data_IF_945645188343
#
_entry.id   IF_945645188343
#
_cell.length_a   1.000
_cell.length_b   1.000
_cell.length_c   1.000
_cell.angle_alpha   90.00
_cell.angle_beta   90.00
_cell.angle_gamma   90.00
#
_symmetry.space_group_name_H-M   'P 1'
#
loop_
_entity.id
_entity.type
_entity.pdbx_description
1 polymer ?
#
# COMPACT_ATOMS: atom_id res chain seq x y z
N UNK A 1 -24.82 8.18 -23.86
CA UNK A 1 -24.05 8.64 -24.72
C UNK A 1 -22.61 9.39 -23.59
N UNK A 2 -21.56 8.79 -23.69
CA UNK A 2 -20.57 8.61 -22.73
C UNK A 2 -19.48 9.51 -22.99
N UNK A 3 -19.96 10.88 -23.25
CA UNK A 3 -19.08 12.30 -23.97
C UNK A 3 -18.77 12.84 -22.32
N UNK A 4 -17.51 12.15 -22.27
CA UNK A 4 -16.72 12.54 -20.76
C UNK A 4 -15.52 12.47 -21.14
N UNK A 5 -14.94 13.92 -21.78
CA UNK A 5 -13.84 14.36 -21.91
C UNK A 5 -12.65 14.75 -20.81
N UNK A 6 -12.63 13.54 -19.86
CA UNK A 6 -12.26 13.90 -18.38
C UNK A 6 -10.56 13.84 -18.50
N UNK A 7 -9.93 14.93 -19.12
CA UNK A 7 -8.26 15.24 -18.79
C UNK A 7 -7.34 14.53 -18.69
N UNK A 8 -6.43 14.30 -20.08
CA UNK A 8 -5.79 13.11 -20.03
C UNK A 8 -4.30 14.15 -19.48
N UNK A 9 -3.70 13.76 -18.24
CA UNK A 9 -2.71 13.70 -17.28
C UNK A 9 -1.47 13.28 -18.07
N UNK A 10 -1.02 14.46 -19.76
CA UNK A 10 0.16 14.15 -19.76
C UNK A 10 1.69 14.29 -19.17
N UNK A 11 2.04 13.63 -18.12
CA UNK A 11 2.96 13.10 -17.38
C UNK A 11 3.43 11.52 -17.58
N UNK A 12 4.86 11.85 -17.81
CA UNK A 12 5.57 10.48 -18.17
C UNK A 12 5.52 9.53 -17.32
N UNK A 13 4.31 9.42 -16.32
CA UNK A 13 4.75 8.89 -14.96
C UNK A 13 3.50 7.89 -14.18
N UNK A 14 2.50 8.84 -14.73
CA UNK A 14 1.15 7.57 -14.30
C UNK A 14 0.34 7.20 -15.57
N UNK A 15 0.22 6.00 -15.61
CA UNK A 15 -0.99 5.45 -16.61
C UNK A 15 -2.08 5.55 -15.92
N UNK A 16 -2.94 6.30 -16.06
CA UNK A 16 -4.34 6.55 -15.60
C UNK A 16 -5.10 5.93 -16.77
N UNK A 17 -5.35 4.72 -16.76
CA UNK A 17 -6.74 4.08 -18.05
C UNK A 17 -8.03 4.83 -17.56
N UNK A 18 -8.12 6.11 -17.59
CA UNK A 18 -9.55 6.77 -17.66
C UNK A 18 -10.40 6.40 -18.37
N UNK A 19 -11.17 5.47 -18.61
CA UNK A 19 -12.76 5.00 -18.92
C UNK A 19 -13.59 5.57 -18.10
N UNK A 20 -13.34 6.01 -17.41
CA UNK A 20 -14.37 6.23 -16.37
C UNK A 20 -15.26 7.82 -16.51
N UNK A 21 -14.83 8.90 -17.06
CA UNK A 21 -15.23 10.20 -16.76
C UNK A 21 -14.63 11.30 -15.30
N UNK A 22 -15.40 12.04 -15.64
CA UNK A 22 -15.26 13.19 -13.80
C UNK A 22 -16.35 12.91 -12.75
N UNK A 23 -16.75 11.72 -13.34
CA UNK A 23 -17.85 10.66 -11.75
C UNK A 23 -16.51 9.40 -11.43
N UNK A 24 -15.62 10.12 -10.64
CA UNK A 24 -15.12 8.94 -10.03
C UNK A 24 -14.33 9.77 -8.42
N UNK A 25 -14.15 8.65 -7.03
CA UNK A 25 -13.56 9.04 -6.49
C UNK A 25 -12.18 9.14 -6.47
N UNK A 26 -11.54 10.57 -6.20
CA UNK A 26 -9.63 10.42 -6.82
C UNK A 26 -8.59 11.16 -5.17
N UNK A 27 -8.12 9.66 -5.11
CA UNK A 27 -7.60 9.93 -3.77
C UNK A 27 -5.48 9.95 -3.70
N UNK A 28 -4.94 11.25 -3.30
CA UNK A 28 -3.65 11.39 -3.54
C UNK A 28 -3.66 10.18 -1.99
N UNK A 29 -3.09 9.29 -1.58
CA UNK A 29 -2.30 8.23 -0.84
C UNK A 29 -1.24 8.36 -0.71
N UNK A 30 -0.57 8.89 0.37
CA UNK A 30 0.59 8.71 1.11
C UNK A 30 1.17 7.46 1.97
N UNK A 31 1.70 6.84 1.14
CA UNK A 31 2.07 5.55 2.33
C UNK A 31 3.73 4.52 1.55
N UNK A 32 4.32 4.36 2.64
CA UNK A 32 5.33 3.83 2.65
C UNK A 32 5.49 2.26 3.47
N UNK A 33 5.79 0.99 2.80
CA UNK A 33 6.40 -0.12 3.12
C UNK A 33 7.55 -0.14 3.29
N UNK A 34 7.81 -0.49 4.82
CA UNK A 34 9.00 -0.83 6.26
C UNK A 34 9.88 -1.56 5.14
N UNK A 35 10.11 -2.61 4.70
CA UNK A 35 11.08 -3.54 4.21
C UNK A 35 12.01 -2.64 2.45
N UNK A 36 11.18 -2.23 1.98
CA UNK A 36 11.81 -1.37 1.07
C UNK A 36 11.69 0.15 0.74
N UNK A 37 11.68 0.79 1.66
CA UNK A 37 11.56 1.99 2.32
C UNK A 37 12.98 2.99 2.73
N UNK A 38 13.64 3.65 1.47
CA UNK A 38 14.57 4.47 1.67
C UNK A 38 14.77 5.30 2.63
N UNK A 39 15.23 5.56 3.69
CA UNK A 39 15.02 6.71 4.36
C UNK A 39 16.01 8.41 3.80
N UNK A 40 16.93 7.75 2.70
CA UNK A 40 17.80 8.71 2.05
C UNK A 40 17.31 9.58 1.28
N UNK A 41 16.55 8.83 0.10
CA UNK A 41 15.47 9.05 -0.65
C UNK A 41 14.71 9.80 -0.61
N UNK A 42 13.89 8.95 1.13
CA UNK A 42 12.79 9.18 0.99
C UNK A 42 11.40 8.27 -0.26
N UNK A 43 12.21 7.54 -0.40
CA UNK A 43 10.96 6.65 -1.58
C UNK A 43 11.39 5.27 -1.37
N UNK A 44 10.82 4.40 -1.92
CA UNK A 44 11.17 2.40 -2.14
C UNK A 44 12.24 2.18 -2.74
N UNK A 45 12.78 1.29 -2.90
CA UNK A 45 13.83 0.65 -3.75
C UNK A 45 13.58 0.52 -5.29
N UNK A 46 12.45 -0.10 -4.81
CA UNK A 46 12.29 -0.80 -6.11
C UNK A 46 10.40 -0.35 -6.35
N UNK A 47 10.09 -0.87 -7.62
CA UNK A 47 8.66 -0.30 -8.33
C UNK A 47 7.94 -1.92 -7.61
N UNK A 48 6.35 -1.52 -7.71
CA UNK A 48 5.39 -2.62 -7.16
C UNK A 48 4.05 -2.34 -7.24
N UNK A 49 3.14 -3.21 -7.63
CA UNK A 49 1.94 -3.12 -7.67
C UNK A 49 1.55 -3.21 -6.32
N UNK A 50 0.85 -1.60 -5.86
CA UNK A 50 0.02 -1.71 -4.11
C UNK A 50 -1.38 -1.53 -5.01
N UNK A 51 -2.10 -2.47 -3.71
CA UNK A 51 -3.61 -2.65 -4.20
C UNK A 51 -4.99 -1.59 -3.41
N UNK A 52 -5.69 -0.68 -3.49
CA UNK A 52 -6.18 0.17 -2.86
C UNK A 52 -7.13 -0.07 -2.34
N UNK A 53 -8.20 0.16 -1.39
CA UNK A 53 -9.65 -0.42 -1.25
C UNK A 53 -9.89 0.83 -0.48
N UNK A 54 -11.62 1.40 -1.00
CA UNK A 54 -12.46 1.49 0.22
C UNK A 54 -12.97 0.84 0.63
N UNK A 55 -13.45 0.49 1.67
CA UNK A 55 -14.09 -0.40 2.40
C UNK A 55 -15.65 0.46 3.46
N UNK A 56 -16.51 0.17 3.63
CA UNK A 56 -16.95 0.43 4.09
C UNK A 56 -17.22 1.26 5.25
N UNK A 57 -17.50 2.01 6.17
CA UNK A 57 -17.52 2.59 7.33
C UNK A 57 -18.29 1.72 8.81
N UNK A 58 -19.31 1.20 7.92
CA UNK A 58 -20.12 -0.06 9.48
C UNK A 58 -19.48 -1.53 8.84
N UNK A 59 -19.63 -2.20 9.56
CA UNK A 59 -19.77 -3.66 9.76
C UNK A 59 -20.62 -4.18 8.78
N UNK A 60 -20.26 -5.49 7.99
CA UNK A 60 -19.61 -6.18 7.72
C UNK A 60 -17.91 -5.31 7.10
N UNK A 61 -18.20 -4.59 6.95
CA UNK A 61 -16.48 -3.64 6.48
C UNK A 61 -16.43 -4.01 4.79
N UNK A 62 -17.31 -4.02 4.62
CA UNK A 62 -17.15 -4.68 3.03
C UNK A 62 -16.18 -4.09 2.19
N UNK A 63 -15.59 -4.69 1.31
CA UNK A 63 -15.05 -3.52 0.32
C UNK A 63 -16.22 -3.08 -0.52
N UNK A 64 -16.35 -1.48 -0.68
CA UNK A 64 -16.99 -0.89 -1.63
C UNK A 64 -16.42 -0.49 -3.31
N UNK A 65 -15.15 -0.62 -3.59
CA UNK A 65 -14.12 -0.77 -4.66
C UNK A 65 -12.75 -0.30 -4.08
N UNK A 66 -11.86 -0.82 -5.16
CA UNK A 66 -10.85 -1.52 -4.86
C UNK A 66 -10.17 -1.02 -6.49
N UNK A 67 -8.62 -0.84 -6.38
CA UNK A 67 -8.02 0.06 -7.72
C UNK A 67 -6.53 -0.20 -7.15
N UNK A 68 -5.70 -1.22 -8.01
CA UNK A 68 -4.80 -1.17 -8.29
C UNK A 68 -3.81 -0.48 -8.77
N UNK A 69 -2.54 0.31 -8.29
CA UNK A 69 -1.23 1.27 -9.15
C UNK A 69 -0.09 0.35 -9.02
N UNK A 70 0.82 0.13 -10.00
CA UNK A 70 1.84 0.18 -10.16
C UNK A 70 2.69 1.33 -9.85
N UNK A 71 3.26 1.46 -8.85
CA UNK A 71 4.57 2.48 -8.64
C UNK A 71 5.58 2.94 -9.21
N UNK A 72 4.98 3.50 -10.20
CA UNK A 72 6.48 3.50 -11.19
C UNK A 72 7.19 4.98 -10.51
N UNK A 73 8.42 4.76 -10.50
CA UNK A 73 9.75 5.56 -9.62
C UNK A 73 9.51 5.83 -8.00
N UNK A 74 8.45 4.97 -7.61
CA UNK A 74 9.02 4.21 -6.25
C UNK A 74 8.45 5.26 -5.08
N UNK A 75 7.87 6.23 -5.70
CA UNK A 75 7.51 7.84 -4.69
C UNK A 75 6.38 6.72 -3.46
N UNK A 76 6.32 8.02 -2.55
CA UNK A 76 5.77 7.39 -1.17
C UNK A 76 3.81 7.80 -1.48
N UNK A 77 4.12 8.52 -2.38
CA UNK A 77 2.42 9.49 -2.55
C UNK A 77 2.01 8.69 -4.05
N UNK A 78 0.66 8.25 -4.09
CA UNK A 78 0.28 7.64 -4.93
C UNK A 78 -1.43 8.25 -5.35
N UNK A 79 -1.57 8.46 -6.53
CA UNK A 79 -2.51 8.79 -7.34
C UNK A 79 -3.51 7.65 -7.28
N UNK A 80 -4.76 7.73 -6.74
CA UNK A 80 -5.30 6.48 -6.93
C UNK A 80 -7.10 7.08 -7.39
N UNK A 81 -7.45 6.53 -8.50
CA UNK A 81 -8.92 6.77 -8.58
C UNK A 81 -9.76 5.48 -8.51
N UNK A 82 -10.67 5.30 -7.68
CA UNK A 82 -12.01 4.13 -7.31
C UNK A 82 -13.38 4.84 -8.22
N UNK A 83 -13.56 4.28 -9.21
CA UNK A 83 -14.13 4.25 -10.90
C UNK A 83 -15.59 4.01 -10.16
N UNK A 84 -16.40 3.06 -8.60
CA UNK A 84 -17.56 2.70 -8.95
C UNK A 84 -18.07 3.16 -7.69
N UNK A 85 -17.18 3.70 -6.55
CA UNK A 85 -17.53 4.35 -5.54
C UNK A 85 -18.62 5.45 -5.19
N UNK A 86 -19.65 5.62 -4.43
CA UNK A 86 -20.36 6.71 -4.66
C UNK A 86 -19.63 7.84 -3.50
N UNK A 87 -20.12 8.84 -3.64
CA UNK A 87 -20.06 10.09 -2.43
C UNK A 87 -20.05 9.19 -1.35
N UNK A 88 -18.92 9.36 -0.11
CA UNK A 88 -19.47 8.70 1.47
C UNK A 88 -18.12 8.77 2.53
N UNK A 89 -18.38 7.97 3.57
CA UNK A 89 -17.50 7.80 4.13
C UNK A 89 -17.05 6.28 4.08
N UNK A 90 -15.19 6.01 3.77
CA UNK A 90 -15.11 5.08 3.30
C UNK A 90 -12.99 4.49 4.58
N UNK A 91 -13.55 3.30 5.25
CA UNK A 91 -11.99 3.20 4.98
C UNK A 91 -11.12 3.10 3.92
N UNK A 92 -9.80 3.88 4.26
CA UNK A 92 -9.23 3.63 3.08
C UNK A 92 -8.30 2.59 3.18
N UNK A 93 -8.14 1.35 3.09
CA UNK A 93 -7.10 0.51 3.12
C UNK A 93 -6.20 -0.22 2.13
N UNK A 94 -4.59 -0.07 2.70
CA UNK A 94 -3.69 -0.62 1.44
C UNK A 94 -3.34 -1.74 1.78
N UNK A 95 -3.17 -2.44 0.60
CA UNK A 95 -2.72 -3.79 0.66
C UNK A 95 -1.35 -4.23 -0.07
N UNK A 96 -0.18 -4.43 0.24
CA UNK A 96 1.12 -4.85 -0.91
C UNK A 96 1.51 -6.61 -0.41
N UNK A 97 1.59 -7.55 -1.70
CA UNK A 97 1.85 -8.50 -1.20
C UNK A 97 2.64 -9.11 -0.07
N UNK A 98 3.11 -8.07 0.56
CA UNK A 98 4.33 -8.42 1.78
C UNK A 98 4.07 -7.50 2.77
N UNK A 99 2.95 -6.75 2.91
CA UNK A 99 2.76 -6.36 4.16
C UNK A 99 1.43 -6.88 4.75
N UNK A 100 1.03 -6.53 6.14
CA UNK A 100 -0.05 -6.01 6.66
C UNK A 100 -0.84 -5.46 5.95
N UNK A 101 -2.40 -5.42 6.05
CA UNK A 101 -3.01 -4.65 5.38
C UNK A 101 -3.22 -3.71 6.25
N UNK A 102 -3.41 -2.33 5.69
CA UNK A 102 -3.26 -0.90 6.82
C UNK A 102 -4.58 -0.34 6.44
N UNK A 103 -5.17 -0.03 7.36
CA UNK A 103 -6.32 0.90 7.78
C UNK A 103 -5.77 2.56 7.80
N UNK A 104 -6.76 3.27 7.04
CA UNK A 104 -7.02 4.39 8.02
C UNK A 104 -7.69 4.55 9.03
N UNK A 105 -6.94 5.26 9.96
CA UNK A 105 -7.65 5.20 11.50
C UNK A 105 -9.09 5.43 11.57
N UNK A 106 -9.69 6.35 10.76
CA UNK A 106 -11.55 6.79 11.29
C UNK A 106 -11.63 6.21 9.48
N UNK A 107 -13.03 6.47 8.93
CA UNK A 107 -13.37 7.06 7.98
C UNK A 107 -13.22 7.75 7.10
N UNK A 108 -12.64 8.00 6.13
CA UNK A 108 -12.57 9.31 5.40
C UNK A 108 -13.42 9.63 4.36
N UNK A 109 -14.53 10.76 4.39
CA UNK A 109 -15.24 11.61 3.54
C UNK A 109 -14.72 12.08 2.26
N UNK A 110 -15.38 11.00 1.49
CA UNK A 110 -14.92 11.40 0.18
C UNK A 110 -16.09 11.24 -1.19
N UNK A 111 -15.99 12.03 -1.76
CA UNK A 111 -16.89 12.59 -2.97
C UNK A 111 -16.51 12.36 -4.12
N UNK A 112 -17.34 11.83 -5.10
CA UNK A 112 -17.14 11.47 -6.06
C UNK A 112 -17.19 12.93 -7.20
N UNK A 113 -15.93 13.33 -7.93
CA UNK A 113 -15.77 14.15 -9.06
C UNK A 113 -14.53 14.45 -9.35
N UNK A 114 -14.33 16.11 -9.72
CA UNK A 114 -12.74 16.79 -10.53
C UNK A 114 -12.04 16.77 -8.80
N UNK A 115 -12.40 16.60 -8.10
CA UNK A 115 -11.52 17.34 -6.34
C UNK A 115 -10.90 16.16 -6.54
N UNK A 116 -9.85 16.44 -5.56
CA UNK A 116 -8.47 15.19 -4.89
C UNK A 116 -8.73 15.48 -3.54
N UNK A 117 -9.12 14.16 -2.98
CA UNK A 117 -9.04 13.95 -1.63
C UNK A 117 -7.45 13.34 -1.20
N UNK A 118 -7.35 13.98 0.29
CA UNK A 118 -5.18 13.65 0.56
C UNK A 118 -5.62 12.39 1.62
N UNK A 119 -4.90 11.37 1.91
CA UNK A 119 -4.70 11.08 3.39
C UNK A 119 -3.01 10.65 3.30
N UNK A 120 -3.01 10.65 4.29
CA UNK A 120 -0.92 10.51 4.59
C UNK A 120 -0.97 9.57 5.99
N UNK A 121 -0.70 8.85 5.88
CA UNK A 121 -0.16 7.33 6.51
C UNK A 121 1.02 7.68 7.29
N UNK A 122 2.13 8.54 6.78
CA UNK A 122 3.39 8.78 7.25
C UNK A 122 3.70 9.48 7.76
N UNK A 123 2.88 10.08 7.92
CA UNK A 123 2.91 11.66 9.19
C UNK A 123 2.89 11.24 10.84
N UNK A 124 2.29 10.60 10.81
CA UNK A 124 1.87 10.00 12.42
C UNK A 124 1.05 8.46 12.46
N UNK A 125 1.60 7.92 13.44
CA UNK A 125 0.88 6.57 13.72
C UNK A 125 -0.45 6.66 14.09
N UNK A 126 -0.91 7.53 14.49
CA UNK A 126 -2.79 7.68 14.87
C UNK A 126 -3.23 7.68 13.28
N UNK A 127 -2.37 8.13 12.03
CA UNK A 127 -3.12 7.71 10.74
C UNK A 127 -3.44 6.55 10.57
N UNK A 128 -3.03 5.56 11.15
CA UNK A 128 -3.83 4.57 10.86
C UNK A 128 -4.13 3.03 12.08
N UNK A 129 -5.18 2.65 11.51
CA UNK A 129 -6.26 1.79 12.27
C UNK A 129 -5.24 0.92 13.46
N UNK A 130 -5.59 1.70 14.41
CA UNK A 130 -4.96 1.01 15.93
C UNK A 130 -3.44 1.25 16.09
N UNK A 131 -2.95 1.86 15.58
CA UNK A 131 -1.71 2.67 15.52
C UNK A 131 -0.60 1.59 15.05
N UNK A 132 -1.08 0.26 13.92
CA UNK A 132 -0.43 -0.44 13.74
C UNK A 132 0.32 -0.54 12.75
N UNK A 133 1.48 -0.15 12.34
CA UNK A 133 2.47 0.81 11.63
C UNK A 133 3.82 1.22 12.51
N UNK A 134 5.38 0.72 12.34
CA UNK A 134 6.33 1.31 12.25
C UNK A 134 7.26 2.63 12.03
N UNK A 135 7.72 3.38 13.14
CA UNK A 135 8.41 4.04 12.50
C UNK A 135 9.90 3.93 11.82
N UNK A 136 10.82 4.27 10.63
CA UNK A 136 11.43 4.28 10.34
C UNK A 136 12.38 5.36 10.06
N UNK A 137 12.86 5.96 11.00
CA UNK A 137 13.11 7.74 10.73
C UNK A 137 12.19 8.87 11.14
N UNK A 138 11.83 9.61 10.13
CA UNK A 138 10.60 10.36 10.38
C UNK A 138 9.23 10.11 9.46
N UNK A 139 9.33 8.86 9.32
CA UNK A 139 8.35 8.16 8.12
C UNK A 139 7.21 6.84 8.68
N UNK A 140 6.42 7.30 9.31
CA UNK A 140 5.61 5.83 9.56
C UNK A 140 5.51 5.16 8.26
N UNK A 141 5.86 3.71 8.14
CA UNK A 141 5.63 2.43 7.30
C UNK A 141 4.76 1.21 7.94
N UNK A 142 4.29 0.85 7.15
CA UNK A 142 3.50 -0.41 7.22
C UNK A 142 4.72 -1.91 7.74
N UNK A 143 3.94 -2.42 8.15
CA UNK A 143 4.64 -3.98 8.91
C UNK A 143 5.18 -4.63 7.64
N UNK A 144 6.11 -4.73 6.88
CA UNK A 144 6.70 -5.90 6.04
C UNK A 144 6.70 -7.20 6.63
N UNK A 145 6.30 -8.70 6.06
CA UNK A 145 6.44 -9.73 6.52
C UNK A 145 5.24 -10.33 6.98
N UNK A 146 4.21 -10.12 6.29
CA UNK A 146 2.88 -10.78 6.02
C UNK A 146 3.02 -11.55 4.65
N UNK A 147 3.35 -12.73 4.43
CA UNK A 147 3.80 -13.36 3.54
C UNK A 147 3.06 -14.11 3.10
N UNK A 148 2.41 -14.56 3.30
CA UNK A 148 1.25 -15.35 3.60
C UNK A 148 0.28 -15.12 3.35
N UNK A 149 -0.03 -13.48 3.47
CA UNK A 149 -1.52 -12.65 3.61
C UNK A 149 -2.14 -12.92 4.58
N UNK A 150 -2.08 -13.81 5.55
CA UNK A 150 -3.00 -14.35 6.86
C UNK A 150 -3.42 -12.70 7.71
N UNK A 151 -2.63 -11.66 7.76
CA UNK A 151 -3.00 -10.90 8.86
C UNK A 151 -2.05 -10.54 9.56
N UNK A 152 -1.51 -11.82 9.78
CA UNK A 152 -0.48 -11.75 11.13
C UNK A 152 0.46 -12.18 10.90
N UNK A 153 2.20 -11.78 11.45
CA UNK A 153 3.59 -11.52 11.13
C UNK A 153 4.05 -12.65 11.81
N UNK A 154 3.80 -13.90 11.92
CA UNK A 154 4.60 -15.32 12.41
C UNK A 154 5.37 -16.22 12.14
N UNK A 155 5.27 -16.76 13.07
CA UNK A 155 6.42 -18.11 12.46
C UNK A 155 6.64 -18.70 11.48
N UNK A 156 5.23 -18.63 10.58
CA UNK A 156 4.89 -19.39 9.55
C UNK A 156 5.23 -18.29 8.41
N UNK A 157 5.51 -17.48 8.47
CA UNK A 157 6.27 -16.13 7.47
C UNK A 157 7.69 -16.57 7.84
N UNK A 158 8.14 -16.38 8.26
CA UNK A 158 9.06 -16.97 8.52
C UNK A 158 10.14 -18.32 8.06
N UNK A 159 8.95 -19.59 8.48
CA UNK A 159 9.53 -20.39 7.54
C UNK A 159 9.41 -20.50 5.77
N UNK A 160 8.42 -19.48 5.39
CA UNK A 160 8.05 -19.09 3.97
C UNK A 160 9.47 -18.52 3.77
N UNK A 161 10.19 -17.34 4.26
CA UNK A 161 11.47 -16.87 3.72
C UNK A 161 12.48 -17.75 3.70
N UNK A 162 12.80 -18.27 5.10
CA UNK A 162 13.86 -19.40 5.13
C UNK A 162 14.10 -20.68 4.23
N UNK A 163 12.85 -21.01 3.88
CA UNK A 163 12.73 -22.18 3.16
C UNK A 163 13.15 -21.32 1.11
N UNK A 164 12.79 -20.26 1.20
CA UNK A 164 12.93 -19.50 -0.19
C UNK A 164 14.56 -18.97 -0.07
N UNK A 165 14.83 -18.49 0.98
CA UNK A 165 16.12 -18.15 0.94
C UNK A 165 16.97 -19.42 0.73
N UNK A 166 16.96 -20.52 1.68
CA UNK A 166 17.60 -21.67 1.21
C UNK A 166 17.84 -22.35 0.11
N UNK A 167 16.49 -22.10 -0.80
CA UNK A 167 16.48 -22.33 -2.45
C UNK A 167 17.26 -21.36 -3.25
N UNK A 168 17.77 -20.24 -2.63
CA UNK A 168 18.14 -19.38 -3.37
C UNK A 168 17.28 -18.83 -4.24
N UNK A 169 15.87 -18.33 -3.66
CA UNK A 169 14.92 -17.97 -4.78
C UNK A 169 15.55 -16.74 -5.28
N UNK A 170 15.01 -16.10 -6.12
CA UNK A 170 15.48 -14.54 -6.40
C UNK A 170 14.46 -14.05 -7.75
N UNK A 171 13.63 -12.51 -7.63
CA UNK A 171 13.41 -12.15 -8.64
C UNK A 171 12.19 -11.14 -7.43
N UNK A 172 10.52 -10.93 -8.65
CA UNK A 172 10.34 -9.89 -7.55
C UNK A 172 9.03 -11.03 -6.97
N UNK A 173 9.37 -11.61 -5.79
CA UNK A 173 8.64 -12.89 -5.48
C UNK A 173 8.08 -11.96 -4.23
N UNK A 174 7.52 -12.47 -2.89
CA UNK A 174 6.64 -12.26 -1.83
C UNK A 174 7.46 -11.94 -0.95
N UNK A 175 8.68 -13.15 -0.73
CA UNK A 175 9.55 -13.51 0.09
C UNK A 175 10.76 -12.51 0.20
N UNK A 176 10.83 -11.98 -1.10
CA UNK A 176 11.81 -11.15 -1.09
C UNK A 176 11.04 -9.25 -0.80
N UNK A 177 11.67 -9.65 0.99
CA UNK A 177 11.02 -8.40 1.68
C UNK A 177 11.79 -6.81 1.09
N UNK A 178 13.07 -7.14 1.03
CA UNK A 178 13.98 -5.87 1.27
C UNK A 178 14.26 -5.52 -0.23
N UNK A 179 13.59 -5.54 -0.91
CA UNK A 179 13.76 -5.30 -2.65
C UNK A 179 14.47 -5.51 -3.26
N UNK A 180 15.93 -6.21 -3.13
CA UNK A 180 17.14 -6.22 -3.97
C UNK A 180 16.86 -7.50 -5.07
N UNK A 181 16.09 -8.30 -4.90
CA UNK A 181 15.81 -9.44 -6.28
C UNK A 181 16.13 -10.65 -5.57
N UNK A 182 16.87 -10.71 -4.27
CA UNK A 182 17.06 -12.12 -3.74
C UNK A 182 16.66 -12.36 -2.24
N UNK A 183 16.54 -13.50 -1.98
CA UNK A 183 15.69 -14.16 -1.02
C UNK A 183 17.04 -14.44 0.10
N UNK A 184 17.15 -14.03 1.26
CA UNK A 184 18.45 -14.49 1.93
C UNK A 184 18.54 -13.74 3.27
N UNK A 185 19.68 -13.76 3.80
CA UNK A 185 19.72 -13.60 5.70
C UNK A 185 19.20 -12.17 5.64
N UNK A 186 18.96 -11.05 4.79
CA UNK A 186 18.97 -9.86 4.88
C UNK A 186 17.01 -9.49 5.30
N UNK A 187 16.43 -10.28 4.28
CA UNK A 187 14.92 -10.32 4.41
C UNK A 187 14.10 -11.09 5.57
N UNK A 188 15.00 -12.03 6.22
CA UNK A 188 14.68 -12.95 7.60
C UNK A 188 15.18 -11.77 8.35
N UNK A 189 16.29 -10.75 8.71
CA UNK A 189 16.11 -10.04 9.69
C UNK A 189 15.55 -9.22 9.55
N UNK A 190 14.87 -8.71 8.91
CA UNK A 190 13.40 -7.58 8.91
C UNK A 190 12.34 -8.34 10.11
N UNK A 191 11.75 -9.77 9.08
CA UNK A 191 11.21 -10.11 10.01
C UNK A 191 11.38 -10.57 11.67
N UNK A 192 12.73 -10.63 12.00
CA UNK A 192 13.25 -11.27 13.19
C UNK A 192 12.89 -10.04 14.13
N UNK A 193 13.00 -8.79 13.54
CA UNK A 193 12.72 -7.18 14.32
C UNK A 193 11.64 -7.11 14.43
N UNK A 194 10.34 -7.56 13.74
CA UNK A 194 9.06 -7.58 14.12
C UNK A 194 8.64 -8.28 14.87
N UNK A 195 9.30 -9.58 14.77
CA UNK A 195 9.24 -10.43 15.88
C UNK A 195 9.29 -10.35 17.65
N UNK A 196 10.49 -9.53 17.66
CA UNK A 196 10.82 -9.05 19.12
C UNK A 196 10.71 -7.99 19.14
N UNK A 197 10.11 -6.81 18.71
CA UNK A 197 9.35 -5.70 19.11
C UNK A 197 8.31 -5.25 19.67
N UNK A 198 7.76 -6.58 19.79
CA UNK A 198 6.59 -6.80 20.67
C UNK A 198 6.45 -7.72 21.77
#
# INVERSE_FOLDING_TARGET
MDNDSALTFWGDYYVLNATGGSNAIKVQIIAALEGTYDQNTFSHVREDYITFYLKSSAPPYNTIDSTSLYMYTCFLTNMVIFKNAPDGNYYIAVKHRNTIETWSSAPVSLTNGISWSSYNFTSSSANSYGNNVVQKGSVWCFYTGDVNQDGIIDATDVSEVDNDAYASLSGSINSDLNGDYFVDASDLGLLIIMLTMR
#
